data_IF_977351965903
#
_entry.id   IF_977351965903
#
_cell.length_a   1.000
_cell.length_b   1.000
_cell.length_c   1.000
_cell.angle_alpha   90.00
_cell.angle_beta   90.00
_cell.angle_gamma   90.00
#
_symmetry.space_group_name_H-M   'P 1'
#
loop_
_entity.id
_entity.type
_entity.pdbx_description
1 polymer ?
#
# COMPACT_ATOMS: atom_id res chain seq x y z
N UNK A 1 0.42 -7.00 -1.68
CA UNK A 1 0.35 -5.16 -1.18
C UNK A 1 -0.69 -5.25 -2.43
N UNK A 2 -1.44 -4.29 -2.16
CA UNK A 2 -2.84 -3.72 -3.15
C UNK A 2 -1.94 -2.15 -3.43
N UNK A 3 -2.74 -1.86 -4.78
CA UNK A 3 -2.22 -0.70 -5.36
C UNK A 3 -3.01 0.20 -4.57
N UNK A 4 -3.15 1.52 -4.43
CA UNK A 4 -4.27 2.66 -3.67
C UNK A 4 -4.36 3.31 -5.27
N UNK A 5 -5.64 3.38 -5.38
CA UNK A 5 -6.30 3.54 -6.59
C UNK A 5 -7.07 5.11 -5.95
N UNK A 6 -6.55 5.97 -7.11
CA UNK A 6 -6.90 7.79 -6.73
C UNK A 6 -7.49 7.89 -8.14
N UNK A 7 -8.86 7.99 -8.28
CA UNK A 7 -9.82 8.52 -9.51
C UNK A 7 -8.96 10.02 -9.44
N UNK A 8 -9.54 10.49 -10.22
CA UNK A 8 -8.98 12.17 -10.92
C UNK A 8 -9.82 13.23 -9.98
N UNK A 9 -10.65 13.43 -9.86
CA UNK A 9 -11.60 14.08 -8.70
C UNK A 9 -11.22 14.10 -7.47
N UNK A 10 -11.08 12.96 -6.85
CA UNK A 10 -10.36 12.96 -5.63
C UNK A 10 -9.16 13.06 -5.28
N UNK A 11 -8.22 12.87 -6.79
CA UNK A 11 -7.02 13.51 -6.43
C UNK A 11 -6.81 14.95 -6.58
N UNK A 12 -7.34 15.58 -7.51
CA UNK A 12 -6.98 17.12 -7.39
C UNK A 12 -8.20 17.58 -6.11
N UNK A 13 -9.37 17.09 -5.69
CA UNK A 13 -9.02 17.72 -4.03
C UNK A 13 -8.27 17.45 -3.13
N UNK A 14 -8.01 16.38 -3.28
CA UNK A 14 -6.47 15.97 -2.39
C UNK A 14 -5.23 16.56 -2.81
N UNK A 15 -5.03 16.96 -3.58
CA UNK A 15 -4.01 17.93 -4.23
C UNK A 15 -3.76 19.51 -3.54
N UNK A 16 -5.44 19.96 -4.35
CA UNK A 16 -5.76 20.98 -4.18
C UNK A 16 -5.64 21.21 -2.50
N UNK A 17 -6.25 20.84 -1.41
CA UNK A 17 -6.37 20.92 -0.33
C UNK A 17 -5.16 20.87 0.29
N UNK A 18 -4.08 19.94 0.59
CA UNK A 18 -2.95 19.54 0.88
C UNK A 18 -2.05 20.72 0.70
N UNK A 19 -1.86 20.94 -0.89
CA UNK A 19 -1.03 22.33 -0.70
C UNK A 19 -1.51 23.35 -0.49
N UNK A 20 -2.82 24.23 -0.69
CA UNK A 20 -3.69 24.95 0.10
C UNK A 20 -3.27 25.19 1.61
N UNK A 21 -3.03 24.07 2.60
CA UNK A 21 -3.11 24.07 3.61
C UNK A 21 -1.92 24.09 4.08
N UNK A 22 -0.91 23.56 3.38
CA UNK A 22 0.76 23.88 3.85
C UNK A 22 1.29 25.00 3.14
N UNK A 23 0.84 25.40 2.09
CA UNK A 23 1.43 26.99 1.87
C UNK A 23 0.88 27.92 2.94
N UNK A 24 -0.39 27.61 3.57
CA UNK A 24 -0.93 28.35 4.75
C UNK A 24 0.04 28.50 5.72
N UNK A 25 -0.23 27.03 6.31
CA UNK A 25 1.20 26.79 7.48
C UNK A 25 2.38 27.40 7.07
N UNK A 26 3.09 27.04 6.12
CA UNK A 26 4.50 27.47 5.86
C UNK A 26 4.84 29.18 6.28
N UNK A 27 3.93 29.47 5.45
CA UNK A 27 3.93 31.45 5.65
C UNK A 27 3.29 32.00 6.58
N UNK A 28 2.45 31.25 7.65
CA UNK A 28 1.93 31.93 9.08
C UNK A 28 3.10 31.51 9.99
N UNK A 29 3.67 30.35 9.94
CA UNK A 29 4.45 29.17 11.31
C UNK A 29 5.91 30.11 11.08
N UNK A 30 6.03 30.88 12.53
CA UNK A 30 7.25 31.35 12.85
C UNK A 30 7.71 29.83 13.56
N UNK A 31 9.23 30.27 13.17
CA UNK A 31 10.47 29.66 13.68
C UNK A 31 10.97 30.31 14.74
N UNK A 32 11.12 30.23 15.94
CA UNK A 32 11.91 31.35 17.21
C UNK A 32 13.49 31.42 17.05
N UNK A 33 13.68 31.79 16.11
CA UNK A 33 14.95 32.21 15.43
C UNK A 33 15.83 33.60 16.13
N UNK A 34 16.85 33.24 16.90
CA UNK A 34 17.60 34.21 17.24
C UNK A 34 17.59 35.55 16.89
N UNK A 35 18.61 35.14 15.76
CA UNK A 35 18.42 36.53 14.26
C UNK A 35 17.63 36.21 13.27
N UNK A 36 17.04 37.73 12.72
CA UNK A 36 16.13 36.88 11.58
C UNK A 36 16.56 36.56 10.51
N UNK A 37 16.04 36.29 9.66
CA UNK A 37 16.21 35.94 8.03
C UNK A 37 16.81 36.63 7.53
N UNK A 38 17.48 37.27 6.28
CA UNK A 38 18.35 38.26 5.25
C UNK A 38 17.23 38.81 4.66
N UNK A 39 15.86 38.48 4.52
CA UNK A 39 14.67 39.28 4.50
C UNK A 39 13.96 39.65 5.58
N UNK A 40 14.82 39.67 6.59
CA UNK A 40 14.18 40.34 8.20
C UNK A 40 13.01 39.27 8.40
N UNK A 41 12.38 37.93 8.01
CA UNK A 41 11.31 37.70 8.56
C UNK A 41 11.78 36.31 9.36
N UNK A 42 11.35 35.31 9.67
CA UNK A 42 11.13 34.43 10.53
C UNK A 42 10.49 33.38 10.25
N UNK A 43 9.03 33.29 9.36
CA UNK A 43 8.38 32.35 8.88
C UNK A 43 8.91 30.97 8.41
N UNK A 44 8.53 29.42 8.42
CA UNK A 44 8.72 28.37 7.50
C UNK A 44 9.52 28.57 6.16
N UNK A 45 8.46 29.56 5.49
CA UNK A 45 8.79 29.27 3.84
C UNK A 45 10.31 30.26 3.38
N UNK A 46 10.18 31.58 4.37
CA UNK A 46 11.62 32.21 4.16
C UNK A 46 12.88 32.01 4.49
N UNK A 47 12.99 30.89 5.61
CA UNK A 47 13.78 30.30 5.80
C UNK A 47 13.98 28.91 5.14
N UNK A 48 13.05 28.02 4.23
CA UNK A 48 13.62 27.31 3.33
C UNK A 48 14.28 27.73 2.12
N UNK A 49 13.33 29.03 2.18
CA UNK A 49 14.07 29.81 0.63
C UNK A 49 15.64 30.51 1.16
N UNK A 50 15.85 30.63 1.84
CA UNK A 50 17.59 31.19 2.26
C UNK A 50 18.08 30.35 2.70
N UNK A 51 17.78 29.73 3.72
CA UNK A 51 18.53 27.94 3.44
C UNK A 51 18.63 27.17 2.52
N UNK A 52 17.95 26.85 1.60
CA UNK A 52 18.07 25.87 0.57
C UNK A 52 17.81 26.42 -0.97
N UNK A 53 17.62 28.08 -0.70
CA UNK A 53 16.96 28.31 -1.89
C UNK A 53 15.52 27.81 -2.84
N UNK A 54 14.91 27.16 -1.96
CA UNK A 54 13.61 26.66 -2.30
C UNK A 54 12.59 27.66 -2.22
N UNK A 55 11.86 27.87 -3.52
CA UNK A 55 11.12 29.03 -3.87
C UNK A 55 9.73 28.09 -4.20
N UNK A 56 8.44 28.93 -4.53
CA UNK A 56 7.36 28.04 -4.15
C UNK A 56 7.04 27.36 -5.05
N UNK A 57 7.35 26.94 -5.94
CA UNK A 57 7.22 26.36 -7.11
C UNK A 57 8.02 25.08 -6.71
N UNK A 58 9.50 25.23 -6.43
CA UNK A 58 10.33 24.00 -6.02
C UNK A 58 9.67 23.32 -4.76
N UNK A 59 8.50 23.96 -3.73
CA UNK A 59 8.36 23.62 -2.33
C UNK A 59 6.46 22.62 -3.01
N UNK A 60 6.37 23.15 -4.11
CA UNK A 60 4.62 22.78 -4.50
C UNK A 60 5.60 21.42 -5.43
N UNK A 61 5.95 21.26 -6.31
CA UNK A 61 6.92 20.28 -6.80
C UNK A 61 7.16 19.20 -5.76
N UNK A 62 7.88 19.35 -4.34
CA UNK A 62 7.99 18.73 -3.14
C UNK A 62 6.89 18.27 -2.42
N UNK A 63 5.81 18.94 -2.39
CA UNK A 63 4.96 18.66 -0.94
C UNK A 63 3.74 17.85 -2.17
N UNK A 64 3.50 17.81 -3.15
CA UNK A 64 2.57 17.14 -4.17
C UNK A 64 3.07 16.14 -4.63
N UNK A 65 4.88 16.02 -4.98
CA UNK A 65 5.33 15.01 -5.37
C UNK A 65 4.48 13.67 -6.69
N UNK A 66 4.07 14.93 -7.31
CA UNK A 66 3.08 14.12 -8.65
C UNK A 66 3.47 12.90 -9.40
N UNK A 67 2.97 11.92 -9.32
CA UNK A 67 3.58 10.62 -10.46
C UNK A 67 2.71 11.10 -11.49
N UNK A 68 3.80 11.77 -11.96
CA UNK A 68 3.88 12.24 -13.58
C UNK A 68 4.33 10.72 -14.34
N UNK A 69 3.56 10.13 -15.02
CA UNK A 69 4.27 9.00 -16.42
C UNK A 69 5.55 9.26 -16.99
N UNK A 70 5.87 10.56 -16.93
CA UNK A 70 7.30 10.99 -17.72
C UNK A 70 8.42 10.87 -17.26
N UNK A 71 8.64 10.25 -16.06
CA UNK A 71 9.80 9.89 -15.95
C UNK A 71 10.59 8.88 -16.71
N UNK A 72 11.82 9.16 -17.67
CA UNK A 72 12.45 8.15 -18.55
C UNK A 72 12.66 7.02 -17.98
N UNK A 73 12.54 6.84 -16.67
CA UNK A 73 13.06 5.68 -15.73
C UNK A 73 12.76 4.62 -14.94
N UNK A 74 11.27 4.61 -15.10
CA UNK A 74 10.18 4.18 -14.14
C UNK A 74 10.17 4.25 -12.43
N UNK A 75 10.76 5.26 -12.25
CA UNK A 75 10.89 5.24 -10.94
C UNK A 75 9.96 6.51 -10.50
N UNK A 76 9.41 6.63 -9.71
CA UNK A 76 8.22 7.67 -8.95
C UNK A 76 8.84 9.14 -9.27
N UNK A 77 7.88 9.94 -8.75
CA UNK A 77 8.38 11.68 -9.00
C UNK A 77 9.28 11.39 -7.37
N UNK A 78 8.02 10.88 -6.29
CA UNK A 78 8.89 10.51 -5.43
C UNK A 78 10.00 9.74 -5.02
N UNK A 79 10.40 9.03 -5.66
CA UNK A 79 11.85 8.21 -5.78
C UNK A 79 12.82 9.28 -6.45
N UNK A 80 12.51 10.24 -7.55
CA UNK A 80 13.38 10.95 -8.03
C UNK A 80 13.35 12.02 -7.29
N UNK A 81 12.57 12.58 -6.30
CA UNK A 81 13.19 13.50 -5.44
C UNK A 81 13.89 13.07 -4.25
N UNK A 82 13.60 11.58 -4.05
CA UNK A 82 14.34 10.84 -2.84
C UNK A 82 15.72 11.02 -3.36
N UNK A 83 15.97 10.13 -4.19
CA UNK A 83 17.09 9.32 -4.66
C UNK A 83 18.19 10.38 -5.85
N UNK A 84 18.08 11.29 -6.19
CA UNK A 84 19.38 12.10 -6.72
C UNK A 84 19.01 13.95 -7.26
N UNK A 85 18.21 14.15 -6.47
CA UNK A 85 18.07 15.74 -6.84
C UNK A 85 18.19 16.87 -6.19
N UNK A 86 18.29 18.11 -6.60
CA UNK A 86 18.91 19.28 -6.12
C UNK A 86 18.58 18.89 -4.60
N UNK A 87 17.00 19.42 -4.34
CA UNK A 87 16.55 18.78 -3.06
C UNK A 87 17.49 18.33 -1.82
N UNK A 88 17.79 16.88 -2.65
CA UNK A 88 18.16 16.10 -1.08
C UNK A 88 19.69 16.57 -1.06
N UNK A 89 20.20 17.02 -2.34
CA UNK A 89 21.58 17.28 -2.06
C UNK A 89 21.82 18.53 -1.17
N UNK A 90 20.89 19.59 -1.63
CA UNK A 90 20.91 20.97 -0.86
C UNK A 90 20.84 20.73 0.85
N UNK A 91 19.77 19.63 0.95
CA UNK A 91 19.43 19.32 2.22
C UNK A 91 20.46 18.57 2.94
N UNK A 92 21.05 17.21 3.01
CA UNK A 92 22.75 16.83 3.21
C UNK A 92 23.90 17.68 3.58
N UNK A 93 23.91 18.65 2.42
CA UNK A 93 24.79 19.76 2.74
C UNK A 93 24.23 20.73 3.97
N UNK A 94 23.09 20.92 4.06
CA UNK A 94 23.15 21.98 5.53
C UNK A 94 22.14 20.88 6.11
N UNK A 95 22.18 19.55 6.46
CA UNK A 95 21.24 19.22 7.34
C UNK A 95 22.00 19.78 9.20
N UNK A 96 23.26 19.53 9.08
CA UNK A 96 24.12 19.61 9.91
C UNK A 96 24.62 21.00 10.89
N UNK A 97 24.18 22.07 9.45
CA UNK A 97 24.38 23.60 10.01
C UNK A 97 23.82 23.33 11.40
N UNK A 98 24.54 24.27 12.17
CA UNK A 98 23.20 24.40 13.86
C UNK A 98 22.48 26.38 13.80
N UNK A 99 21.87 26.31 13.84
CA UNK A 99 20.97 27.79 13.86
C UNK A 99 20.51 27.96 15.13
N UNK A 100 20.83 29.28 15.85
CA UNK A 100 19.74 29.34 17.47
C UNK A 100 18.21 29.85 17.27
N UNK A 101 17.83 28.85 17.88
CA UNK A 101 16.78 29.57 18.52
C UNK A 101 16.00 29.51 20.01
N UNK A 102 15.21 30.41 20.10
CA UNK A 102 14.84 31.39 21.28
C UNK A 102 13.56 30.21 21.72
N UNK A 103 12.77 29.22 22.46
CA UNK A 103 11.22 28.73 22.02
C UNK A 103 11.19 30.26 23.61
N UNK A 104 9.86 29.65 23.80
CA UNK A 104 8.73 30.97 25.07
C UNK A 104 9.57 29.67 25.99
N UNK A 105 9.74 30.67 27.45
CA UNK A 105 10.05 30.00 28.74
C UNK A 105 11.64 29.61 28.60
N UNK A 106 11.70 29.46 27.49
CA UNK A 106 13.81 29.09 27.27
C UNK A 106 15.08 30.24 27.98
N UNK A 107 15.30 29.93 28.91
CA UNK A 107 16.49 30.71 29.92
C UNK A 107 17.41 31.08 29.08
N UNK A 108 18.14 30.67 28.11
CA UNK A 108 18.67 30.97 26.90
C UNK A 108 18.71 29.90 25.50
N UNK A 109 19.51 31.00 24.29
CA UNK A 109 19.29 30.26 23.53
C UNK A 109 20.10 28.67 22.97
N UNK A 110 19.09 27.51 22.38
CA UNK A 110 19.86 26.81 22.16
C UNK A 110 20.61 26.69 20.38
N UNK A 111 21.83 26.07 20.11
CA UNK A 111 21.36 25.81 18.82
C UNK A 111 20.72 24.65 18.27
N UNK A 112 20.42 24.49 17.27
CA UNK A 112 19.47 23.32 16.91
C UNK A 112 19.91 22.79 15.12
N UNK A 113 20.16 21.67 15.09
CA UNK A 113 20.37 21.47 13.28
C UNK A 113 19.39 21.83 12.83
N UNK A 114 19.57 22.74 11.60
CA UNK A 114 18.18 22.59 10.55
C UNK A 114 17.68 21.06 10.13
N UNK A 115 18.22 19.73 10.35
CA UNK A 115 17.28 18.33 10.15
C UNK A 115 15.95 18.72 11.83
N UNK A 116 17.24 18.93 12.88
CA UNK A 116 16.07 19.35 13.90
C UNK A 116 15.14 20.30 13.63
N UNK A 117 15.12 21.23 13.14
CA UNK A 117 14.52 22.33 12.73
C UNK A 117 12.88 21.90 11.83
N UNK A 118 13.63 21.21 10.64
CA UNK A 118 12.73 20.61 9.94
C UNK A 118 11.77 19.64 10.37
N UNK A 119 12.55 19.10 11.51
CA UNK A 119 11.26 17.96 12.06
C UNK A 119 10.47 18.38 13.08
N UNK A 120 10.81 19.90 13.48
CA UNK A 120 9.74 20.26 13.82
C UNK A 120 8.89 21.39 13.84
N UNK A 121 8.93 21.81 12.56
CA UNK A 121 8.67 22.84 11.78
C UNK A 121 8.11 22.93 10.41
N UNK A 122 8.22 21.84 9.67
CA UNK A 122 8.14 21.54 8.28
C UNK A 122 6.44 21.52 8.35
N UNK A 123 6.18 20.68 9.30
CA UNK A 123 4.24 21.01 9.43
C UNK A 123 3.80 19.65 9.58
N UNK A 124 4.42 18.62 9.62
CA UNK A 124 3.62 17.08 9.50
C UNK A 124 2.93 16.73 11.02
N UNK A 125 3.38 17.49 12.07
CA UNK A 125 2.79 17.30 13.31
C UNK A 125 1.06 18.76 13.55
N UNK A 126 1.24 19.80 12.80
CA UNK A 126 0.53 20.42 12.40
C UNK A 126 -1.11 20.06 12.06
N UNK A 127 -0.34 19.51 10.60
CA UNK A 127 -1.40 18.18 10.02
C UNK A 127 -2.06 17.40 10.25
N UNK A 128 -1.56 16.40 10.73
CA UNK A 128 -1.73 15.52 11.83
C UNK A 128 -2.78 15.61 13.04
N UNK A 129 -2.52 16.43 13.95
CA UNK A 129 -3.33 17.06 14.84
C UNK A 129 -4.03 17.89 14.42
N UNK A 130 -4.35 18.56 12.98
CA UNK A 130 -5.42 19.60 12.74
C UNK A 130 -5.36 20.97 13.29
N UNK A 131 -4.25 21.45 13.03
CA UNK A 131 -4.16 23.12 13.11
C UNK A 131 -5.10 23.85 12.17
N UNK A 132 -5.47 24.61 13.18
CA UNK A 132 -6.42 25.01 12.25
C UNK A 132 -5.87 26.72 12.28
N UNK A 133 -5.55 26.75 10.34
CA UNK A 133 -4.57 28.05 10.11
C UNK A 133 -4.80 28.89 9.33
N UNK A 134 -6.22 28.83 8.77
CA UNK A 134 -7.31 28.92 7.58
C UNK A 134 -8.28 29.58 8.65
N UNK A 135 -9.04 30.83 7.46
CA UNK A 135 -10.44 31.05 7.85
C UNK A 135 -11.44 30.01 7.02
N UNK A 136 -11.00 30.39 5.91
CA UNK A 136 -11.79 29.14 4.44
C UNK A 136 -12.01 28.05 5.72
N UNK A 137 -13.34 27.13 6.04
CA UNK A 137 -13.74 25.90 6.43
C UNK A 137 -12.90 24.88 5.89
N UNK A 138 -12.92 24.83 4.39
CA UNK A 138 -12.29 23.45 3.67
C UNK A 138 -10.64 23.22 4.16
N UNK A 139 -10.06 24.44 3.85
CA UNK A 139 -8.77 24.45 4.45
C UNK A 139 -8.61 24.44 5.67
N UNK A 140 -9.30 25.07 6.47
CA UNK A 140 -9.49 24.70 8.11
C UNK A 140 -9.08 23.42 8.67
N UNK A 141 -9.92 22.53 8.13
CA UNK A 141 -10.49 21.30 8.43
C UNK A 141 -10.01 20.18 7.93
N UNK A 142 -8.79 21.16 6.93
CA UNK A 142 -7.81 19.83 6.38
C UNK A 142 -6.55 19.55 7.20
N UNK A 143 -7.01 17.89 7.10
CA UNK A 143 -6.03 17.35 8.27
C UNK A 143 -5.81 15.97 7.91
N UNK A 144 -4.59 15.06 8.48
CA UNK A 144 -4.81 13.81 8.85
C UNK A 144 -6.04 13.09 8.58
N UNK A 145 -7.30 13.48 9.39
CA UNK A 145 -8.17 12.31 9.16
C UNK A 145 -9.02 13.30 7.90
N UNK A 146 -9.36 14.16 7.15
CA UNK A 146 -10.11 14.47 6.09
C UNK A 146 -9.11 14.07 5.32
N UNK A 147 -7.91 14.01 4.94
CA UNK A 147 -6.76 13.45 4.36
C UNK A 147 -7.51 11.59 3.96
N UNK A 148 -7.78 10.90 5.65
CA UNK A 148 -7.43 9.17 4.88
C UNK A 148 -9.20 9.26 4.52
N UNK A 149 -9.79 9.86 4.95
CA UNK A 149 -11.68 10.00 4.60
C UNK A 149 -11.75 10.33 3.34
N UNK A 150 -10.74 11.26 2.70
CA UNK A 150 -11.39 11.76 0.96
C UNK A 150 -10.42 10.52 0.41
N UNK A 151 -9.37 10.52 0.81
CA UNK A 151 -8.52 9.03 -0.02
C UNK A 151 -9.25 7.49 0.21
N UNK A 152 -10.21 6.92 0.87
CA UNK A 152 -11.05 6.11 1.35
C UNK A 152 -10.87 5.41 0.78
N UNK A 153 -9.02 4.68 1.25
CA UNK A 153 -8.27 3.65 1.28
C UNK A 153 -8.94 3.02 2.28
N UNK A 154 -9.71 2.01 2.57
CA UNK A 154 -9.97 1.15 3.48
C UNK A 154 -9.49 -0.38 3.78
N UNK A 155 -8.58 -0.87 3.12
CA UNK A 155 -7.82 -1.84 3.31
C UNK A 155 -6.34 -1.37 3.31
N UNK A 156 -5.20 -2.22 4.51
CA UNK A 156 -3.99 -1.76 3.55
C UNK A 156 -3.08 -2.07 2.42
N UNK A 157 -2.73 -1.36 2.32
CA UNK A 157 -2.16 -1.24 0.86
C UNK A 157 -0.50 -2.28 1.45
N UNK A 158 -0.01 -2.41 2.28
CA UNK A 158 0.63 -3.11 2.95
C UNK A 158 0.60 -4.84 2.79
N UNK A 159 -0.25 -5.25 3.94
CA UNK A 159 -0.49 -6.39 3.93
C UNK A 159 -1.44 -6.67 3.04
N UNK A 160 -3.16 -6.18 2.66
CA UNK A 160 -4.21 -6.26 2.20
C UNK A 160 -4.93 -7.29 2.88
N UNK A 161 -4.58 -7.25 4.18
CA UNK A 161 -5.48 -8.41 5.19
C UNK A 161 -5.96 -7.65 6.09
N UNK A 162 -5.80 -6.06 6.66
CA UNK A 162 -6.54 -5.43 7.75
C UNK A 162 -7.31 -4.68 6.95
N UNK A 163 -8.56 -4.48 7.36
CA UNK A 163 -9.39 -3.01 7.40
C UNK A 163 -8.83 -1.56 7.71
N UNK A 164 -8.56 -0.74 7.36
CA UNK A 164 -7.99 0.64 8.09
C UNK A 164 -9.30 1.98 7.47
N UNK A 165 -10.65 1.59 7.92
CA UNK A 165 -11.29 2.94 8.02
C UNK A 165 -11.03 4.04 8.59
N UNK A 166 -11.51 5.47 8.30
CA UNK A 166 -11.98 6.45 8.85
C UNK A 166 -13.08 6.50 9.38
N UNK A 167 -13.57 6.19 10.66
CA UNK A 167 -15.15 6.85 11.20
C UNK A 167 -15.57 8.31 11.16
N UNK A 168 -16.40 8.21 10.98
CA UNK A 168 -17.06 9.52 10.82
C UNK A 168 -17.22 10.40 12.05
N UNK A 169 -17.20 10.08 13.55
CA UNK A 169 -16.53 11.20 14.10
C UNK A 169 -15.75 11.52 14.60
N UNK A 170 -14.76 11.30 14.11
CA UNK A 170 -13.43 12.06 14.20
C UNK A 170 -12.55 11.42 15.42
N UNK A 171 -12.98 10.23 15.70
CA UNK A 171 -11.95 9.62 16.94
C UNK A 171 -11.42 8.33 16.27
N UNK A 172 -11.44 8.34 14.93
CA UNK A 172 -10.65 7.12 14.66
C UNK A 172 -10.45 7.20 12.86
N UNK A 173 -9.04 6.97 12.72
CA UNK A 173 -8.30 7.30 11.44
C UNK A 173 -7.48 5.78 11.41
N UNK A 174 -7.04 5.59 10.07
CA UNK A 174 -5.60 4.28 10.33
C UNK A 174 -4.62 5.85 10.02
N UNK A 175 -3.69 4.48 10.53
CA UNK A 175 -2.20 5.57 10.57
C UNK A 175 -1.64 6.09 9.47
N UNK A 176 -0.80 7.24 9.38
CA UNK A 176 -0.06 7.23 8.23
C UNK A 176 1.39 6.79 8.46
N UNK A 177 1.57 6.02 7.72
CA UNK A 177 2.81 5.68 7.34
C UNK A 177 3.86 6.93 6.64
N UNK A 178 5.00 7.34 7.01
CA UNK A 178 5.81 7.77 5.84
C UNK A 178 6.39 7.04 4.87
N UNK A 179 6.24 6.80 3.50
CA UNK A 179 7.15 5.75 2.68
C UNK A 179 8.74 5.80 2.83
N UNK A 180 8.79 7.46 2.80
CA UNK A 180 10.31 7.92 3.18
C UNK A 180 9.92 8.30 4.65
N UNK A 181 10.89 7.86 5.53
CA UNK A 181 10.66 7.96 7.07
C UNK A 181 11.12 9.70 7.58
N UNK A 182 10.15 10.12 8.21
CA UNK A 182 10.43 11.47 8.60
C UNK A 182 11.68 12.19 9.63
N UNK A 183 12.04 10.82 10.29
CA UNK A 183 13.44 10.96 10.78
C UNK A 183 14.49 11.40 9.97
N UNK A 184 14.65 10.60 8.65
CA UNK A 184 15.63 10.74 7.81
C UNK A 184 15.68 11.94 7.05
N UNK A 185 14.33 11.98 6.55
CA UNK A 185 13.81 12.62 5.35
C UNK A 185 12.56 13.71 5.95
N UNK A 186 12.73 14.58 6.86
CA UNK A 186 12.30 15.49 7.40
C UNK A 186 11.42 16.58 5.99
N UNK A 187 12.43 16.58 5.31
CA UNK A 187 11.71 17.86 3.86
C UNK A 187 10.50 17.02 3.25
N UNK A 188 10.26 15.76 3.00
CA UNK A 188 9.01 14.89 2.25
C UNK A 188 8.37 14.26 3.82
N UNK A 189 8.13 15.18 4.98
CA UNK A 189 7.41 14.52 6.02
C UNK A 189 5.84 15.44 5.66
N UNK A 190 5.95 16.18 5.04
CA UNK A 190 4.47 16.90 4.71
C UNK A 190 4.17 16.60 3.08
N UNK A 191 4.90 15.49 2.30
CA UNK A 191 4.84 15.50 0.98
C UNK A 191 3.51 14.28 0.74
N UNK A 192 2.52 14.90 0.10
CA UNK A 192 1.60 14.26 -0.22
C UNK A 192 1.36 12.80 -0.03
N UNK A 193 2.38 12.28 -1.89
CA UNK A 193 2.25 11.35 -1.40
C UNK A 193 3.52 9.79 -1.21
N UNK A 194 3.96 10.58 0.08
CA UNK A 194 4.88 10.33 1.38
C UNK A 194 3.59 9.48 2.17
N UNK A 195 2.37 9.67 1.82
CA UNK A 195 1.50 9.42 3.18
C UNK A 195 0.66 8.08 2.73
N UNK A 196 1.73 7.26 3.26
CA UNK A 196 0.37 5.90 3.17
C UNK A 196 -0.26 5.23 4.01
N UNK A 197 -1.87 5.48 3.96
CA UNK A 197 -2.76 4.97 4.97
C UNK A 197 -2.17 3.26 5.30
N UNK A 198 -2.03 3.20 6.65
CA UNK A 198 -1.56 1.53 7.00
C UNK A 198 -2.24 1.16 8.32
N UNK A 199 -2.38 0.35 8.39
CA UNK A 199 -2.61 -0.71 9.68
C UNK A 199 -1.39 -0.44 10.68
N UNK A 200 -1.87 -0.53 12.15
CA UNK A 200 -0.28 -0.61 13.36
C UNK A 200 0.24 -1.57 13.64
N UNK A 201 0.24 -2.36 13.18
CA UNK A 201 1.17 -3.50 12.23
C UNK A 201 2.20 -3.59 11.76
N UNK A 202 1.72 -3.23 10.24
CA UNK A 202 2.77 -2.98 9.25
C UNK A 202 3.74 -1.81 9.47
N UNK A 203 2.63 -0.66 9.91
CA UNK A 203 3.85 0.75 9.97
C UNK A 203 4.74 0.36 11.18
N UNK A 204 3.99 -0.56 12.38
CA UNK A 204 5.43 -0.88 13.06
C UNK A 204 6.95 -1.53 12.80
N UNK A 205 6.39 -2.99 12.22
CA UNK A 205 6.77 -3.50 11.30
C UNK A 205 7.98 -2.74 10.54
N UNK A 206 8.09 -1.77 9.40
CA UNK A 206 8.43 -1.30 8.60
C UNK A 206 9.63 -0.35 9.43
N UNK A 207 8.78 0.41 10.14
CA UNK A 207 9.79 0.96 11.53
C UNK A 207 10.78 0.40 12.42
N UNK A 208 10.43 -1.16 12.78
CA UNK A 208 11.53 -2.19 13.02
C UNK A 208 12.49 -2.36 12.47
N UNK A 209 12.07 -2.70 11.00
CA UNK A 209 13.21 -3.08 9.99
C UNK A 209 14.04 -1.80 9.50
N UNK A 210 13.84 -0.76 9.55
CA UNK A 210 14.47 0.19 9.02
C UNK A 210 15.18 0.53 10.35
N UNK A 211 15.05 0.50 11.49
CA UNK A 211 16.16 0.60 12.94
C UNK A 211 16.82 -0.40 13.19
N UNK A 212 16.51 -1.54 12.62
CA UNK A 212 17.00 -2.58 12.76
C UNK A 212 18.42 -2.44 11.68
N UNK A 213 18.30 -2.46 10.29
CA UNK A 213 18.86 -2.18 9.19
C UNK A 213 20.07 -0.85 9.64
N UNK A 214 19.70 -0.03 10.44
CA UNK A 214 20.81 1.55 10.54
C UNK A 214 21.86 1.42 12.05
N UNK A 215 21.17 -0.16 12.80
CA UNK A 215 22.26 -0.26 13.72
C UNK A 215 23.30 -1.06 13.57
N UNK A 216 23.10 -1.93 12.58
CA UNK A 216 24.80 -2.93 12.27
C UNK A 216 25.10 -2.69 11.14
N UNK A 217 26.30 -1.91 11.22
CA UNK A 217 27.58 -1.87 9.99
C UNK A 217 28.02 -3.47 9.94
N UNK A 218 27.83 -4.29 10.25
CA UNK A 218 28.49 -5.34 10.20
C UNK A 218 27.48 -6.53 9.21
N UNK A 219 26.05 -6.80 9.09
CA UNK A 219 25.62 -6.77 8.22
C UNK A 219 26.01 -7.46 6.86
N UNK A 220 26.47 -8.17 6.18
CA UNK A 220 27.28 -8.11 4.37
C UNK A 220 25.57 -8.14 3.62
N UNK A 221 24.47 -8.15 4.59
CA UNK A 221 23.61 -7.94 3.32
C UNK A 221 22.84 -6.31 3.18
N UNK A 222 23.83 -5.54 3.89
CA UNK A 222 23.48 -4.01 3.12
C UNK A 222 23.93 -3.75 1.53
N UNK A 223 24.18 -4.97 1.15
CA UNK A 223 23.68 -4.48 -0.52
C UNK A 223 22.70 -5.32 -1.09
N UNK A 224 21.78 -5.60 -0.33
CA UNK A 224 20.16 -6.27 -0.90
C UNK A 224 18.93 -5.72 -0.50
N UNK A 225 18.79 -5.24 0.24
CA UNK A 225 17.70 -4.65 0.72
C UNK A 225 17.85 -3.07 0.66
N UNK A 226 18.76 -2.37 0.71
CA UNK A 226 19.19 -1.30 0.93
C UNK A 226 19.39 -0.30 -0.32
N UNK A 227 19.11 0.32 -0.88
CA UNK A 227 19.31 1.14 -2.27
C UNK A 227 20.87 1.42 -1.72
N UNK A 228 21.57 2.19 -2.88
CA UNK A 228 22.77 3.21 -2.51
C UNK A 228 22.72 4.34 -1.62
N UNK A 229 21.30 4.60 -0.89
CA UNK A 229 20.73 6.01 -0.17
C UNK A 229 20.72 5.83 0.80
N UNK A 230 20.75 4.04 1.24
CA UNK A 230 20.32 3.94 3.11
C UNK A 230 18.59 3.34 3.07
N UNK A 231 17.96 3.59 1.84
CA UNK A 231 16.71 3.14 1.72
C UNK A 231 16.16 1.81 1.62
N UNK A 232 15.12 1.50 2.64
CA UNK A 232 14.45 0.04 2.18
C UNK A 232 13.85 -0.03 0.65
N UNK A 233 14.36 -0.61 -0.74
CA UNK A 233 13.41 -0.52 -1.89
C UNK A 233 12.58 -1.41 -1.17
N UNK A 234 10.76 -1.09 -0.93
CA UNK A 234 9.71 -1.89 -1.04
C UNK A 234 8.81 -1.62 -2.18
N UNK A 235 7.90 -2.19 -2.45
CA UNK A 235 7.26 -1.55 -3.59
C UNK A 235 6.16 -0.72 -2.84
N UNK A 236 6.13 0.74 -3.40
CA UNK A 236 5.78 1.97 -3.57
C UNK A 236 4.12 1.96 -3.95
N UNK A 237 3.26 1.92 -2.82
CA UNK A 237 1.80 1.54 -2.91
C UNK A 237 0.68 2.78 -3.95
N UNK A 238 0.86 3.81 -4.53
CA UNK A 238 1.00 4.49 -5.44
C UNK A 238 0.99 4.14 -6.72
N UNK A 239 2.05 3.21 -6.82
CA UNK A 239 2.50 3.00 -8.19
C UNK A 239 2.36 1.67 -8.78
N UNK A 240 2.96 0.67 -7.68
CA UNK A 240 3.64 -0.49 -7.95
C UNK A 240 2.27 -1.00 -6.91
N UNK A 241 2.63 -2.81 -7.35
CA UNK A 241 1.44 -3.92 -6.69
C UNK A 241 1.95 -5.37 -7.10
N UNK A 242 1.47 -6.48 -6.56
CA UNK A 242 2.03 -7.57 -7.06
C UNK A 242 0.54 -7.56 -8.19
N UNK A 243 -0.22 -7.07 -8.21
CA UNK A 243 -1.04 -7.48 -9.65
C UNK A 243 -0.63 -6.84 -10.94
N UNK A 244 0.48 -6.17 -10.92
CA UNK A 244 1.22 -5.51 -12.25
C UNK A 244 1.31 -6.73 -13.20
N UNK A 245 1.24 -6.47 -14.49
CA UNK A 245 1.19 -7.68 -15.25
C UNK A 245 3.11 -7.65 -15.65
N UNK A 246 3.45 -9.29 -16.00
CA UNK A 246 4.30 -9.46 -16.93
C UNK A 246 4.21 -9.26 -18.41
N UNK A 247 4.96 -9.28 -19.18
CA UNK A 247 4.85 -9.42 -20.65
C UNK A 247 4.30 -10.65 -21.00
N UNK A 248 4.11 -11.53 -19.98
CA UNK A 248 3.01 -12.88 -20.30
C UNK A 248 1.82 -12.66 -19.81
N UNK A 249 1.23 -11.74 -19.38
CA UNK A 249 -0.12 -11.35 -18.65
C UNK A 249 -0.21 -11.92 -17.35
N UNK A 250 0.88 -12.68 -16.97
CA UNK A 250 1.26 -12.79 -15.44
C UNK A 250 1.50 -11.94 -14.16
N UNK A 251 0.43 -12.00 -13.31
CA UNK A 251 0.66 -10.99 -11.83
C UNK A 251 1.57 -11.07 -11.72
N UNK A 252 3.06 -10.21 -11.17
CA UNK A 252 4.12 -9.87 -10.48
C UNK A 252 4.51 -11.06 -9.32
N UNK A 253 3.18 -10.93 -8.43
CA UNK A 253 3.19 -11.76 -7.10
C UNK A 253 2.23 -12.59 -7.15
N UNK A 254 1.88 -13.47 -6.97
CA UNK A 254 0.54 -14.80 -6.86
C UNK A 254 0.93 -15.51 -4.76
N UNK A 255 -0.09 -15.35 -4.30
CA UNK A 255 -0.06 -16.06 -3.26
C UNK A 255 -0.63 -17.71 -4.07
N UNK A 256 0.13 -18.44 -3.25
CA UNK A 256 0.21 -19.98 -4.06
C UNK A 256 0.22 -20.88 -2.76
N UNK A 257 -1.12 -22.27 -2.79
CA UNK A 257 -1.19 -23.08 -1.52
C UNK A 257 0.17 -24.01 -2.17
N UNK A 258 0.61 -24.96 -1.03
CA UNK A 258 1.78 -25.67 -1.43
C UNK A 258 1.06 -27.21 -0.73
N UNK A 259 1.01 -28.17 -1.27
CA UNK A 259 1.13 -29.40 -1.04
C UNK A 259 1.72 -30.47 -0.95
N UNK A 260 1.70 -31.14 0.05
CA UNK A 260 2.80 -32.48 0.28
C UNK A 260 2.73 -33.50 -0.72
N UNK A 261 4.26 -33.55 -1.64
CA UNK A 261 4.14 -34.70 -2.52
C UNK A 261 4.04 -36.15 -1.27
N UNK A 262 3.11 -36.81 -2.14
CA UNK A 262 2.77 -38.08 -1.12
C UNK A 262 4.16 -38.81 -1.24
N UNK A 263 4.31 -39.08 -0.02
CA UNK A 263 5.96 -39.83 0.30
C UNK A 263 5.59 -41.48 -0.15
N UNK A 264 6.63 -41.61 -0.99
CA UNK A 264 7.03 -42.78 -2.10
C UNK A 264 6.72 -43.81 -1.12
N UNK A 265 6.58 -44.55 0.04
CA UNK A 265 6.54 -45.39 1.28
C UNK A 265 4.78 -45.64 1.16
N UNK A 266 3.85 -44.44 0.95
CA UNK A 266 2.71 -45.19 0.93
C UNK A 266 2.40 -45.51 -0.15
N UNK A 267 2.83 -46.13 -1.47
CA UNK A 267 2.45 -46.66 -2.84
C UNK A 267 2.44 -48.89 -2.06
N UNK A 268 1.54 -49.20 -0.66
CA UNK A 268 1.08 -50.71 -0.95
C UNK A 268 -0.18 -50.46 -0.92
N UNK A 269 -0.66 -50.82 -1.82
CA UNK A 269 -2.26 -51.55 -1.71
C UNK A 269 -3.54 -51.01 -1.14
N UNK A 270 -3.49 -49.54 -1.46
CA UNK A 270 -5.18 -49.73 -1.08
C UNK A 270 -5.68 -48.46 -2.04
N UNK A 271 -7.04 -48.89 -2.61
CA UNK A 271 -7.68 -48.41 -4.08
C UNK A 271 -8.09 -47.11 -3.28
N UNK A 272 -7.12 -46.31 -3.74
CA UNK A 272 -8.23 -44.73 -4.19
C UNK A 272 -8.09 -44.02 -3.04
N UNK A 273 -7.10 -43.30 -1.91
CA UNK A 273 -7.28 -42.56 -1.20
C UNK A 273 -7.24 -41.22 -2.15
N UNK A 274 -8.43 -40.68 -1.99
CA UNK A 274 -8.91 -39.37 -2.01
C UNK A 274 -8.04 -38.30 -1.68
N UNK A 275 -7.11 -37.28 -2.72
CA UNK A 275 -6.18 -36.33 -1.70
C UNK A 275 -6.83 -35.88 -0.70
N UNK A 276 -6.75 -35.70 0.56
CA UNK A 276 -7.58 -35.02 1.62
C UNK A 276 -7.10 -33.51 1.73
N UNK A 277 -7.93 -32.79 1.99
CA UNK A 277 -8.06 -31.68 2.33
C UNK A 277 -6.83 -31.75 3.51
N UNK A 278 -6.18 -32.18 4.40
CA UNK A 278 -5.11 -32.41 5.41
C UNK A 278 -4.00 -32.24 4.15
N UNK A 279 -3.61 -32.23 3.37
CA UNK A 279 -2.65 -32.50 2.43
C UNK A 279 -1.61 -31.27 2.73
N UNK A 280 -2.81 -29.86 2.71
CA UNK A 280 -2.35 -28.58 2.42
C UNK A 280 -1.22 -28.23 3.76
N UNK A 281 0.07 -27.68 3.32
CA UNK A 281 1.14 -27.61 4.47
C UNK A 281 1.24 -26.07 4.69
N UNK A 282 0.95 -25.24 3.53
CA UNK A 282 1.23 -23.87 3.73
C UNK A 282 0.78 -23.33 2.35
N UNK A 283 0.32 -21.58 2.49
CA UNK A 283 0.49 -20.28 1.98
C UNK A 283 1.77 -19.70 1.72
N UNK A 284 2.14 -19.52 0.33
CA UNK A 284 3.17 -18.47 0.58
C UNK A 284 3.17 -17.68 -0.86
N UNK A 285 4.07 -16.61 -0.97
CA UNK A 285 4.13 -15.95 -2.11
C UNK A 285 5.05 -16.52 -3.18
N UNK A 286 4.65 -16.83 -4.06
CA UNK A 286 5.47 -16.99 -5.84
C UNK A 286 5.61 -15.77 -6.07
N UNK A 287 6.73 -15.43 -6.43
CA UNK A 287 7.27 -13.92 -7.06
C UNK A 287 7.32 -15.08 -8.86
N UNK A 288 7.05 -13.99 -9.82
CA UNK A 288 6.85 -14.14 -10.43
C UNK A 288 8.33 -12.87 -11.79
N UNK A 289 8.44 -13.53 -12.63
CA UNK A 289 9.81 -12.34 -13.03
C UNK A 289 8.98 -11.11 -13.76
N UNK A 290 9.40 -10.04 -13.10
CA UNK A 290 9.44 -8.76 -12.83
C UNK A 290 10.54 -7.67 -12.61
N UNK A 291 10.17 -6.53 -13.21
CA UNK A 291 11.16 -5.31 -13.33
C UNK A 291 11.83 -5.33 -12.07
N UNK A 292 10.80 -5.24 -11.03
CA UNK A 292 10.51 -4.91 -9.42
C UNK A 292 10.87 -5.94 -8.47
N UNK A 293 11.30 -6.95 -9.01
CA UNK A 293 11.75 -8.45 -8.19
C UNK A 293 12.17 -8.18 -6.69
N UNK A 294 13.00 -7.16 -6.69
CA UNK A 294 13.97 -6.96 -5.56
C UNK A 294 12.88 -6.21 -4.66
N UNK A 295 12.23 -5.33 -5.03
CA UNK A 295 11.12 -4.83 -4.30
C UNK A 295 9.52 -5.76 -3.65
N UNK A 296 9.54 -6.32 -4.29
CA UNK A 296 8.92 -7.46 -4.09
C UNK A 296 8.89 -8.31 -3.05
N UNK A 297 10.21 -9.12 -3.26
CA UNK A 297 11.29 -9.38 -2.02
C UNK A 297 11.19 -8.62 -0.88
N UNK A 298 11.53 -7.44 -1.12
CA UNK A 298 11.54 -6.87 0.37
C UNK A 298 10.89 -6.04 0.90
N UNK A 299 9.40 -6.31 0.40
CA UNK A 299 8.43 -6.01 0.86
C UNK A 299 7.68 -7.26 1.39
N UNK A 300 7.79 -8.44 1.17
CA UNK A 300 7.36 -9.43 1.63
C UNK A 300 7.96 -9.94 2.88
N UNK A 301 9.42 -9.31 3.07
CA UNK A 301 10.37 -9.41 3.96
C UNK A 301 10.13 -8.31 5.18
N UNK A 302 10.14 -7.13 4.68
CA UNK A 302 9.85 -6.47 5.68
C UNK A 302 8.20 -6.44 6.68
N UNK A 303 7.07 -7.05 5.75
CA UNK A 303 5.79 -6.85 6.44
C UNK A 303 5.55 -8.40 6.79
N UNK A 304 6.71 -9.00 6.83
CA UNK A 304 6.57 -10.37 7.37
C UNK A 304 5.54 -11.22 6.28
N UNK A 305 5.29 -10.48 5.52
CA UNK A 305 3.88 -11.26 4.37
C UNK A 305 3.82 -12.71 4.69
N UNK A 306 5.00 -13.69 3.93
CA UNK A 306 4.39 -15.19 4.52
C UNK A 306 3.95 -15.46 5.93
N UNK A 307 4.70 -15.40 7.04
CA UNK A 307 4.30 -15.41 8.41
C UNK A 307 2.95 -15.08 8.76
N UNK A 308 2.63 -14.29 8.48
CA UNK A 308 1.17 -13.58 8.22
C UNK A 308 0.31 -13.90 7.20
N UNK A 309 0.35 -14.13 6.38
CA UNK A 309 -0.41 -15.02 5.90
C UNK A 309 -0.84 -16.67 5.78
N UNK A 310 -0.02 -17.60 6.42
CA UNK A 310 0.32 -18.83 6.71
C UNK A 310 -0.65 -18.63 7.85
N UNK A 311 -1.03 -17.42 9.27
CA UNK A 311 -2.17 -17.72 9.84
C UNK A 311 -3.50 -17.88 9.54
N UNK A 312 -3.43 -17.33 8.28
CA UNK A 312 -4.68 -17.45 7.61
C UNK A 312 -5.60 -18.52 7.68
N UNK A 313 -4.86 -19.70 8.19
CA UNK A 313 -5.22 -21.39 7.94
C UNK A 313 -6.88 -21.63 7.71
N UNK A 314 -7.85 -20.76 8.46
CA UNK A 314 -9.14 -21.27 8.63
C UNK A 314 -9.70 -20.00 7.48
N UNK A 315 -9.75 -19.22 7.00
CA UNK A 315 -9.67 -18.97 6.02
C UNK A 315 -9.49 -19.59 4.30
N UNK A 316 -8.37 -20.63 4.35
CA UNK A 316 -7.86 -20.96 3.49
C UNK A 316 -8.98 -22.23 3.79
N UNK A 317 -9.23 -22.76 4.85
CA UNK A 317 -9.71 -24.46 5.27
C UNK A 317 -11.18 -24.36 4.56
N UNK A 318 -11.76 -23.09 4.67
CA UNK A 318 -12.91 -22.89 3.94
C UNK A 318 -13.15 -22.29 2.74
N UNK A 319 -12.25 -21.64 2.44
CA UNK A 319 -12.32 -21.60 1.14
C UNK A 319 -12.11 -23.13 0.00
N UNK A 320 -11.64 -23.71 0.55
CA UNK A 320 -11.13 -25.18 -0.14
C UNK A 320 -12.10 -26.05 0.37
N UNK A 321 -13.05 -25.59 1.58
CA UNK A 321 -14.28 -26.68 1.73
C UNK A 321 -15.39 -26.65 0.54
N UNK A 322 -14.99 -24.90 0.28
CA UNK A 322 -16.52 -24.55 -0.26
C UNK A 322 -15.92 -24.77 -1.98
N UNK A 323 -14.84 -24.66 -2.15
CA UNK A 323 -14.72 -24.89 -3.77
C UNK A 323 -14.22 -26.53 -4.33
N UNK A 324 -14.12 -27.62 -2.90
CA UNK A 324 -14.80 -28.87 -3.13
C UNK A 324 -16.17 -29.35 -3.39
N UNK A 325 -16.92 -28.50 -2.28
CA UNK A 325 -18.19 -28.99 -2.62
C UNK A 325 -19.28 -28.16 -3.31
N UNK A 326 -18.51 -27.29 -3.90
CA UNK A 326 -19.59 -26.39 -5.03
C UNK A 326 -18.48 -26.67 -6.49
N UNK A 327 -18.73 -27.76 -7.03
CA UNK A 327 -18.01 -27.88 -8.44
C UNK A 327 -18.68 -27.29 -9.30
N UNK A 328 -18.16 -26.88 -10.64
CA UNK A 328 -18.51 -25.66 -11.36
C UNK A 328 -19.84 -26.53 -11.86
N UNK A 329 -20.37 -27.36 -12.19
CA UNK A 329 -21.56 -28.53 -12.85
C UNK A 329 -22.46 -27.87 -11.57
N UNK A 330 -22.46 -27.97 -10.38
CA UNK A 330 -23.45 -27.60 -9.17
C UNK A 330 -24.04 -26.30 -8.99
N UNK A 331 -22.53 -25.63 -9.83
CA UNK A 331 -22.78 -23.69 -9.25
C UNK A 331 -23.77 -23.47 -10.39
N UNK A 332 -23.92 -24.19 -11.85
CA UNK A 332 -24.69 -23.97 -12.80
C UNK A 332 -26.17 -24.61 -12.78
N UNK A 333 -26.05 -25.33 -11.81
CA UNK A 333 -27.42 -26.32 -11.09
C UNK A 333 -27.90 -25.06 -10.73
N UNK A 334 -27.17 -24.43 -9.51
CA UNK A 334 -27.77 -23.43 -8.51
C UNK A 334 -28.64 -22.18 -9.59
N UNK A 335 -27.18 -22.08 -10.14
CA UNK A 335 -27.32 -20.97 -11.02
C UNK A 335 -28.55 -20.70 -12.07
N UNK A 336 -29.32 -21.70 -12.43
CA UNK A 336 -30.44 -21.89 -13.25
C UNK A 336 -31.33 -22.14 -12.57
N UNK A 337 -31.49 -22.64 -10.80
CA UNK A 337 -32.64 -22.83 -10.52
C UNK A 337 -33.23 -20.92 -10.16
N UNK A 338 -32.04 -20.68 -9.64
CA UNK A 338 -31.99 -18.90 -9.23
C UNK A 338 -32.73 -18.33 -10.04
N UNK A 339 -32.01 -18.20 -11.41
CA UNK A 339 -32.46 -17.69 -12.78
C UNK A 339 -33.99 -17.74 -12.98
N UNK A 340 -34.23 -19.36 -13.02
CA UNK A 340 -36.02 -19.75 -13.16
C UNK A 340 -36.62 -19.06 -12.17
N UNK A 341 -36.24 -19.23 -10.76
CA UNK A 341 -37.50 -18.80 -9.81
C UNK A 341 -37.40 -17.01 -10.04
N UNK A 342 -36.83 -16.10 -10.66
CA UNK A 342 -36.70 -14.75 -11.00
C UNK A 342 -37.03 -14.40 -12.29
N UNK A 343 -37.45 -15.43 -13.88
CA UNK A 343 -37.80 -14.75 -14.39
C UNK A 343 -39.23 -15.17 -14.57
N UNK A 344 -40.21 -14.96 -14.62
CA UNK A 344 -41.43 -15.38 -14.88
C UNK A 344 -41.57 -16.34 -16.06
N UNK A 345 -42.19 -17.16 -16.04
CA UNK A 345 -42.38 -18.75 -16.98
C UNK A 345 -42.57 -18.27 -18.16
N UNK A 346 -42.57 -17.52 -19.03
CA UNK A 346 -42.17 -17.14 -20.10
C UNK A 346 -40.88 -16.96 -20.91
N UNK A 347 -40.17 -16.57 -20.34
CA UNK A 347 -38.43 -16.85 -20.77
C UNK A 347 -38.32 -17.57 -21.77
N UNK A 348 -37.93 -17.62 -22.72
CA UNK A 348 -36.78 -18.96 -23.73
C UNK A 348 -35.77 -19.86 -22.86
N UNK A 349 -35.52 -20.70 -22.85
CA UNK A 349 -34.78 -21.57 -22.33
C UNK A 349 -32.87 -21.06 -23.04
N UNK A 350 -33.00 -20.59 -23.94
CA UNK A 350 -31.66 -19.88 -24.30
C UNK A 350 -31.78 -18.25 -24.16
N UNK A 351 -32.45 -17.73 -23.40
CA UNK A 351 -32.46 -16.50 -22.92
C UNK A 351 -31.89 -16.84 -21.24
N UNK A 352 -32.88 -18.08 -20.37
CA UNK A 352 -32.35 -18.27 -19.21
C UNK A 352 -30.71 -19.17 -19.28
N UNK A 353 -30.32 -19.44 -20.19
CA UNK A 353 -29.31 -20.29 -20.44
C UNK A 353 -27.82 -18.55 -20.24
N UNK A 354 -28.23 -18.00 -21.10
CA UNK A 354 -27.18 -16.72 -21.51
C UNK A 354 -27.11 -15.56 -20.05
N UNK A 355 -28.52 -15.57 -19.40
CA UNK A 355 -28.77 -14.71 -18.39
C UNK A 355 -27.90 -15.99 -17.42
N UNK A 356 -28.39 -17.16 -17.16
CA UNK A 356 -27.28 -17.90 -15.70
C UNK A 356 -25.87 -17.57 -16.20
N UNK A 357 -25.54 -18.13 -17.49
CA UNK A 357 -23.72 -17.76 -17.74
C UNK A 357 -23.42 -16.81 -16.92
N UNK A 358 -24.09 -15.19 -16.95
CA UNK A 358 -23.37 -13.97 -16.17
C UNK A 358 -23.64 -14.19 -14.72
N UNK A 359 -25.23 -15.25 -14.20
CA UNK A 359 -25.04 -15.01 -13.08
C UNK A 359 -24.00 -16.04 -12.28
N UNK A 360 -23.64 -17.41 -13.12
CA UNK A 360 -22.71 -18.33 -12.46
C UNK A 360 -21.44 -17.51 -12.17
N UNK A 361 -20.56 -16.99 -12.72
CA UNK A 361 -19.42 -16.00 -12.56
C UNK A 361 -19.52 -15.16 -11.21
N UNK A 362 -20.72 -14.64 -10.94
CA UNK A 362 -21.28 -13.65 -9.65
C UNK A 362 -21.73 -14.92 -8.56
N UNK A 363 -22.57 -16.15 -8.34
CA UNK A 363 -22.90 -16.65 -7.55
C UNK A 363 -21.45 -17.66 -7.45
N UNK A 364 -20.92 -17.92 -8.57
CA UNK A 364 -19.18 -18.85 -8.03
C UNK A 364 -18.59 -18.03 -7.23
N UNK A 365 -18.32 -16.48 -7.09
CA UNK A 365 -17.78 -15.68 -6.21
C UNK A 365 -18.17 -15.80 -4.68
N UNK A 366 -19.71 -15.68 -5.17
CA UNK A 366 -20.60 -15.30 -3.76
C UNK A 366 -19.97 -16.72 -2.73
N UNK A 367 -20.52 -17.85 -3.54
CA UNK A 367 -20.28 -19.56 -2.90
C UNK A 367 -18.74 -19.79 -2.32
N UNK A 368 -17.75 -18.75 -2.92
CA UNK A 368 -16.21 -18.84 -2.98
C UNK A 368 -16.07 -17.77 -2.04
N UNK A 369 -16.55 -17.05 -1.02
CA UNK A 369 -16.35 -15.68 -0.46
C UNK A 369 -15.68 -14.83 -0.87
N UNK A 370 -16.34 -14.80 -2.24
CA UNK A 370 -15.42 -13.00 -2.42
C UNK A 370 -16.52 -12.05 -3.00
N UNK A 371 -16.15 -10.72 -2.80
CA UNK A 371 -17.30 -9.65 -2.38
C UNK A 371 -17.87 -9.29 -3.95
N UNK A 372 -18.94 -8.84 -3.80
CA UNK A 372 -19.66 -8.76 -5.17
C UNK A 372 -20.07 -6.88 -4.99
N UNK A 373 -18.80 -6.30 -6.23
CA UNK A 373 -19.46 -4.84 -6.47
C UNK A 373 -18.10 -4.07 -7.20
N UNK A 374 -18.15 -3.20 -7.61
CA UNK A 374 -17.35 -2.35 -8.00
C UNK A 374 -17.06 -1.65 -7.13
N UNK A 375 -15.36 -1.50 -6.45
CA UNK A 375 -14.43 -1.25 -5.41
C UNK A 375 -13.63 -2.53 -4.99
N UNK A 376 -14.10 -3.55 -5.33
CA UNK A 376 -13.37 -4.78 -5.29
C UNK A 376 -11.99 -4.73 -4.65
N UNK A 377 -11.03 -3.78 -4.65
CA UNK A 377 -9.78 -3.89 -4.11
C UNK A 377 -10.12 -3.35 -3.12
N UNK A 378 -10.73 -3.02 -2.20
CA UNK A 378 -10.92 -2.48 -1.07
C UNK A 378 -11.44 -3.86 0.12
N UNK A 379 -11.13 -4.95 0.04
CA UNK A 379 -11.36 -6.39 0.65
C UNK A 379 -10.75 -7.16 1.03
N UNK A 380 -10.10 -7.27 2.24
CA UNK A 380 -9.85 -8.06 3.34
C UNK A 380 -9.09 -9.53 2.66
N UNK A 381 -7.85 -9.86 2.32
CA UNK A 381 -7.65 -11.30 1.49
C UNK A 381 -7.91 -11.50 0.17
N UNK A 382 -8.67 -10.72 -0.63
CA UNK A 382 -9.02 -10.78 -2.08
C UNK A 382 -8.30 -11.13 -2.46
N UNK A 383 -7.52 -10.73 -2.80
CA UNK A 383 -6.09 -11.41 -3.88
C UNK A 383 -5.36 -12.99 -3.74
N UNK A 384 -5.87 -13.08 -1.80
CA UNK A 384 -5.28 -14.24 -1.44
C UNK A 384 -6.38 -15.12 -1.99
N UNK A 385 -7.36 -14.76 -2.21
CA UNK A 385 -8.86 -15.63 -2.47
C UNK A 385 -8.59 -16.31 -3.96
N UNK A 386 -8.68 -15.20 -4.65
CA UNK A 386 -8.67 -14.91 -5.94
C UNK A 386 -7.75 -15.65 -6.80
N UNK A 387 -6.44 -15.45 -5.89
CA UNK A 387 -5.01 -16.32 -6.50
C UNK A 387 -5.00 -17.87 -6.41
N UNK A 388 -5.33 -18.05 -5.34
CA UNK A 388 -5.85 -19.67 -5.08
C UNK A 388 -6.77 -20.10 -5.50
N UNK A 389 -7.98 -19.71 -5.92
CA UNK A 389 -9.33 -19.81 -6.61
C UNK A 389 -8.36 -20.42 -8.13
N UNK A 390 -7.63 -19.47 -8.86
CA UNK A 390 -7.05 -19.38 -10.26
C UNK A 390 -6.32 -20.38 -10.07
N UNK A 391 -5.22 -20.89 -8.87
CA UNK A 391 -4.11 -21.44 -8.52
C UNK A 391 -5.13 -23.20 -8.98
N UNK A 392 -6.69 -23.07 -8.63
CA UNK A 392 -7.16 -24.39 -8.13
C UNK A 392 -8.02 -25.04 -9.65
N UNK A 393 -8.44 -23.96 -10.41
CA UNK A 393 -9.02 -23.76 -11.81
C UNK A 393 -7.91 -24.38 -12.65
N UNK A 394 -6.79 -24.03 -12.42
CA UNK A 394 -5.68 -24.37 -13.43
C UNK A 394 -5.28 -25.58 -13.42
N UNK A 395 -5.30 -26.07 -11.88
CA UNK A 395 -4.78 -27.66 -11.23
C UNK A 395 -5.94 -28.89 -12.08
N UNK A 396 -7.28 -27.99 -12.01
CA UNK A 396 -8.22 -28.61 -12.28
C UNK A 396 -8.18 -29.15 -13.80
N UNK A 397 -7.82 -27.95 -14.32
CA UNK A 397 -7.80 -27.91 -16.24
C UNK A 397 -7.14 -28.97 -16.72
N UNK A 398 -5.72 -29.17 -16.00
CA UNK A 398 -4.53 -29.94 -16.39
C UNK A 398 -4.89 -31.31 -16.37
N UNK A 399 -5.21 -31.78 -14.64
CA UNK A 399 -5.62 -32.79 -14.36
C UNK A 399 -6.92 -33.55 -15.67
N UNK A 400 -8.22 -32.51 -16.07
CA UNK A 400 -8.89 -33.11 -16.75
C UNK A 400 -8.16 -33.23 -18.36
N UNK A 401 -7.16 -32.23 -18.73
CA UNK A 401 -6.68 -32.74 -19.91
C UNK A 401 -5.87 -34.24 -20.03
N UNK A 402 -5.06 -34.50 -18.87
CA UNK A 402 -4.32 -35.42 -18.66
C UNK A 402 -5.49 -36.63 -18.54
N UNK A 403 -6.46 -36.51 -18.04
CA UNK A 403 -7.50 -37.94 -18.03
C UNK A 403 -7.74 -37.87 -19.51
N UNK A 404 -8.21 -37.17 -19.90
CA UNK A 404 -8.55 -37.39 -21.57
C UNK A 404 -7.16 -38.21 -22.80
N UNK A 405 -6.38 -37.60 -22.24
CA UNK A 405 -5.02 -37.78 -23.01
C UNK A 405 -4.71 -39.54 -22.79
N UNK A 406 -4.85 -39.67 -21.42
CA UNK A 406 -4.82 -41.46 -21.01
C UNK A 406 -5.96 -42.26 -21.56
N UNK A 407 -6.97 -41.70 -22.43
CA UNK A 407 -8.06 -42.27 -22.87
C UNK A 407 -7.90 -42.60 -24.23
#
# INVERSE_FOLDING_TARGET
>A
MIKIEIDDQIRTEIETLHWKWFWNYVQKKEIPLVKPLKNGKRDVFSFLEDIFGWNKDALHSLILAENEPKAKNNSSLLDYIAEDNDIRKKYLNKKDNKISIKKRGWKSPQKHTVHQIMLEYFGYEAFSNGVALSEVPQIKNWNAYSFTKTLNTNVCPYCGRQYIFTISDGNGRPQIDHFYPKEEYPYLSCSLYNFIPSCSLCNQQKSNVFNKYLKDDKIKKKKALIAKDNFISTLYPYAESFEDKNSKGESYAKFHVFYKEPKQDEFLDTPKSKTSLNDVISVGIKVNDSPIKDKIHNSIEAFHLNELYSCHKIELEDLLTRYRNYSKPKIDEITKLIVNAQLSTQALDDTVNQVAKIYTKRIKRTILGLPLGAGDKQYPLRKFKEDIIEQLDNTRQKMQEEAKSSK
#
